data_IF_343933349867
#
_entry.id   IF_343933349867
#
_cell.length_a   1.000
_cell.length_b   1.000
_cell.length_c   1.000
_cell.angle_alpha   90.00
_cell.angle_beta   90.00
_cell.angle_gamma   90.00
#
_symmetry.space_group_name_H-M   'P 1'
#
loop_
_entity.id
_entity.type
_entity.pdbx_description
1 polymer ?
#
# COMPACT_ATOMS: atom_id res chain seq x y z
N UNK A 1 36.43 46.20 -5.49
CA UNK A 1 34.71 45.66 -5.17
C UNK A 1 34.62 45.33 -3.63
N UNK A 2 34.01 45.76 -2.41
CA UNK A 2 34.26 45.69 -1.09
C UNK A 2 33.41 44.05 -0.86
N UNK A 3 33.69 43.61 0.36
CA UNK A 3 33.55 42.13 0.62
C UNK A 3 31.72 42.18 0.66
N UNK A 4 31.58 43.26 0.89
CA UNK A 4 29.84 43.36 1.16
C UNK A 4 29.10 43.21 -0.26
N UNK A 5 29.77 44.61 -1.06
CA UNK A 5 29.12 44.31 -2.53
C UNK A 5 29.16 43.07 -3.10
N UNK A 6 30.36 41.99 -2.85
CA UNK A 6 30.15 40.92 -3.58
C UNK A 6 29.30 39.79 -3.21
N UNK A 7 28.77 40.09 -1.29
CA UNK A 7 28.00 39.10 -1.12
C UNK A 7 26.37 39.39 -1.42
N UNK A 8 26.35 40.96 -1.08
CA UNK A 8 25.15 41.37 -1.53
C UNK A 8 24.51 40.63 -3.27
N UNK A 9 25.51 40.56 -4.19
CA UNK A 9 25.32 40.29 -5.63
C UNK A 9 25.36 39.15 -5.69
N UNK A 10 25.88 37.94 -4.86
CA UNK A 10 25.79 36.48 -4.68
C UNK A 10 24.05 36.30 -4.22
N UNK A 11 23.52 36.76 -3.24
CA UNK A 11 22.71 36.84 -2.58
C UNK A 11 21.38 37.38 -3.41
N UNK A 12 21.86 38.31 -4.14
CA UNK A 12 20.49 38.78 -5.17
C UNK A 12 20.33 37.36 -6.38
N UNK A 13 21.27 37.31 -6.69
CA UNK A 13 21.64 35.88 -7.57
C UNK A 13 20.96 34.94 -7.41
N UNK A 14 21.24 34.00 -5.96
CA UNK A 14 20.86 32.81 -5.48
C UNK A 14 19.63 32.81 -5.38
N UNK A 15 19.13 34.06 -5.06
CA UNK A 15 17.04 34.66 -4.70
C UNK A 15 16.62 34.72 -5.90
N UNK A 16 16.88 35.02 -7.30
CA UNK A 16 16.66 35.19 -8.51
C UNK A 16 16.35 34.14 -9.32
N UNK A 17 17.52 32.87 -8.69
CA UNK A 17 17.58 32.08 -9.09
C UNK A 17 16.44 30.95 -8.57
N UNK A 18 16.36 31.10 -6.93
CA UNK A 18 15.37 30.36 -6.46
C UNK A 18 13.77 30.99 -7.23
N UNK A 19 13.55 32.14 -7.45
CA UNK A 19 12.38 32.76 -7.89
C UNK A 19 11.75 32.74 -9.07
N UNK A 20 13.44 32.19 -10.22
CA UNK A 20 13.03 32.04 -11.73
C UNK A 20 12.83 30.29 -11.56
N UNK A 21 12.64 29.45 -10.97
CA UNK A 21 12.02 28.20 -10.67
C UNK A 21 10.38 28.24 -10.05
N UNK A 22 9.73 29.04 -9.76
CA UNK A 22 8.80 29.77 -9.01
C UNK A 22 7.63 29.87 -10.75
N UNK A 23 7.07 28.53 -11.28
CA UNK A 23 6.10 28.88 -12.33
C UNK A 23 5.08 28.29 -12.18
N UNK A 24 3.72 29.73 -11.48
CA UNK A 24 3.01 30.00 -11.02
C UNK A 24 1.93 29.13 -12.05
N UNK A 25 1.30 27.96 -12.10
CA UNK A 25 0.23 27.16 -12.80
C UNK A 25 -1.03 27.33 -11.98
N UNK A 26 -1.51 28.16 -13.24
CA UNK A 26 -2.95 28.71 -12.97
C UNK A 26 -3.81 27.07 -13.13
N UNK A 27 -4.38 26.41 -12.13
CA UNK A 27 -4.89 24.97 -12.59
C UNK A 27 -6.04 25.52 -13.07
N UNK A 28 -6.84 24.80 -14.27
CA UNK A 28 -7.99 24.74 -15.10
C UNK A 28 -8.62 22.82 -15.07
N UNK A 29 -9.29 22.83 -14.28
CA UNK A 29 -10.36 21.67 -13.89
C UNK A 29 -10.50 21.17 -15.03
N UNK A 30 -9.50 19.74 -15.42
CA UNK A 30 -9.54 19.02 -16.71
C UNK A 30 -9.86 17.62 -16.03
N UNK A 31 -10.77 17.12 -15.34
CA UNK A 31 -10.71 15.81 -14.95
C UNK A 31 -9.48 15.25 -14.71
N UNK A 32 -9.50 13.76 -13.89
CA UNK A 32 -8.28 12.96 -13.24
C UNK A 32 -7.19 12.78 -14.42
N UNK A 33 -6.43 13.54 -14.21
CA UNK A 33 -5.27 13.46 -15.24
C UNK A 33 -4.14 13.15 -14.07
N UNK A 34 -2.87 12.57 -14.28
CA UNK A 34 -1.47 12.52 -13.60
C UNK A 34 -1.23 14.12 -13.32
N UNK A 35 -1.06 14.94 -12.26
CA UNK A 35 -0.48 16.04 -11.75
C UNK A 35 0.48 16.57 -12.76
N UNK A 36 0.67 16.97 -13.44
CA UNK A 36 1.95 17.71 -14.56
C UNK A 36 2.80 18.58 -13.62
N UNK A 37 4.03 17.93 -13.44
CA UNK A 37 5.20 18.14 -12.94
C UNK A 37 5.54 19.25 -13.61
N UNK A 38 5.81 20.51 -13.67
CA UNK A 38 6.85 21.74 -14.02
C UNK A 38 8.30 21.33 -14.17
N UNK A 39 8.21 20.55 -13.20
CA UNK A 39 9.86 20.50 -13.15
C UNK A 39 9.91 18.72 -13.13
N UNK A 40 10.52 18.17 -14.28
CA UNK A 40 10.34 16.93 -14.72
C UNK A 40 11.70 16.14 -13.46
N UNK A 41 11.44 15.62 -12.97
CA UNK A 41 12.19 14.93 -11.70
C UNK A 41 12.45 13.00 -12.69
N UNK A 42 13.77 12.98 -12.95
CA UNK A 42 14.06 11.57 -13.67
C UNK A 42 13.65 10.52 -12.97
N UNK A 43 13.78 10.49 -11.78
CA UNK A 43 13.33 9.87 -10.61
C UNK A 43 12.31 9.19 -10.43
N UNK A 44 10.96 10.19 -10.86
CA UNK A 44 9.75 10.27 -10.29
C UNK A 44 8.78 9.61 -11.64
N UNK A 45 8.70 7.95 -11.13
CA UNK A 45 7.62 7.03 -12.12
C UNK A 45 6.42 7.17 -11.58
N UNK A 46 5.57 8.17 -12.95
CA UNK A 46 4.26 8.38 -12.71
C UNK A 46 3.35 6.95 -13.38
N UNK A 47 4.11 5.78 -14.30
CA UNK A 47 3.24 5.15 -14.82
C UNK A 47 2.11 4.08 -13.88
N UNK A 48 2.33 3.82 -12.56
CA UNK A 48 1.54 3.70 -11.65
C UNK A 48 0.62 4.32 -11.52
N UNK A 49 0.21 5.67 -11.46
CA UNK A 49 -0.61 6.50 -11.36
C UNK A 49 -1.93 5.85 -11.90
N UNK A 50 -2.68 5.80 -11.13
CA UNK A 50 -4.68 5.43 -11.80
C UNK A 50 -5.58 6.22 -11.17
N UNK A 51 -6.29 6.40 -11.60
CA UNK A 51 -7.78 7.33 -10.72
C UNK A 51 -7.89 6.92 -9.52
N UNK A 52 -8.06 5.70 -9.40
CA UNK A 52 -8.02 4.53 -8.12
C UNK A 52 -6.81 5.11 -7.08
N UNK A 53 -6.17 5.33 -7.31
CA UNK A 53 -4.60 5.44 -6.50
C UNK A 53 -4.31 7.16 -6.74
N UNK A 54 -5.17 8.16 -6.66
CA UNK A 54 -4.98 9.31 -6.81
C UNK A 54 -4.70 10.00 -5.32
N UNK A 55 -4.88 9.11 -4.15
CA UNK A 55 -3.58 9.64 -2.85
C UNK A 55 -2.31 9.19 -3.05
N UNK A 56 -1.97 8.43 -3.63
CA UNK A 56 -0.25 7.80 -3.39
C UNK A 56 0.14 8.89 -3.78
N UNK A 57 0.20 9.60 -5.19
CA UNK A 57 1.01 10.69 -5.66
C UNK A 57 1.83 11.22 -4.87
N UNK A 58 1.47 12.08 -3.37
CA UNK A 58 2.61 12.93 -2.63
C UNK A 58 3.27 11.90 -1.93
N UNK A 59 2.68 10.62 -1.57
CA UNK A 59 4.31 9.54 -1.33
C UNK A 59 5.37 9.48 -2.00
N UNK A 60 4.85 9.11 -3.22
CA UNK A 60 5.87 9.20 -4.45
C UNK A 60 6.16 9.71 -4.86
N UNK A 61 6.34 11.55 -4.90
CA UNK A 61 7.00 12.98 -5.61
C UNK A 61 7.67 12.95 -4.15
N UNK A 62 7.29 12.74 -2.77
CA UNK A 62 8.15 12.75 -1.53
C UNK A 62 9.51 12.53 -1.64
N UNK A 63 9.14 10.80 -2.34
CA UNK A 63 10.20 9.68 -2.17
C UNK A 63 11.25 10.29 -3.53
N UNK A 64 10.49 10.62 -4.72
CA UNK A 64 11.45 11.29 -5.64
C UNK A 64 12.25 12.12 -5.36
N UNK A 65 12.04 13.81 -4.53
CA UNK A 65 12.79 14.53 -4.12
C UNK A 65 13.69 14.15 -3.68
N UNK A 66 13.67 13.15 -2.51
CA UNK A 66 14.55 12.58 -1.49
C UNK A 66 15.68 12.04 -2.12
N UNK A 67 15.30 11.18 -3.17
CA UNK A 67 16.17 10.66 -4.05
C UNK A 67 17.05 11.56 -4.78
N UNK A 68 16.18 12.37 -5.53
CA UNK A 68 17.37 13.53 -6.55
C UNK A 68 17.79 14.48 -5.36
N UNK A 69 17.70 14.95 -4.14
CA UNK A 69 18.20 15.79 -3.51
C UNK A 69 19.23 14.88 -2.87
N UNK A 70 19.37 13.85 -2.72
CA UNK A 70 20.77 12.86 -2.03
C UNK A 70 21.87 12.78 -3.69
N UNK A 71 21.18 12.66 -4.97
CA UNK A 71 21.96 12.70 -5.78
C UNK A 71 22.77 14.10 -5.62
N UNK A 72 21.87 15.40 -5.91
CA UNK A 72 22.29 16.81 -5.95
C UNK A 72 23.35 16.95 -4.58
N UNK A 73 23.14 16.26 -3.57
CA UNK A 73 24.20 16.42 -2.42
C UNK A 73 25.83 15.37 -2.60
N UNK A 74 26.01 14.62 -3.87
CA UNK A 74 26.67 14.07 -3.85
C UNK A 74 27.67 14.54 -5.28
N UNK A 75 26.85 15.26 -5.92
CA UNK A 75 27.70 16.10 -7.40
C UNK A 75 28.25 17.29 -6.35
N UNK A 76 27.68 18.08 -5.47
CA UNK A 76 28.22 19.10 -4.52
C UNK A 76 29.47 18.89 -4.11
N UNK A 77 29.36 17.55 -3.05
CA UNK A 77 29.95 17.42 -2.41
C UNK A 77 31.28 16.76 -3.31
N UNK A 78 31.43 16.49 -5.01
CA UNK A 78 32.14 15.89 -5.33
C UNK A 78 33.15 17.33 -6.19
N UNK A 79 32.32 18.10 -6.26
CA UNK A 79 32.90 19.98 -6.68
C UNK A 79 33.40 20.22 -5.53
N UNK A 80 32.73 20.15 -4.70
CA UNK A 80 34.13 21.21 -3.46
C UNK A 80 35.09 20.75 -3.06
N UNK A 81 35.08 18.62 -3.10
CA UNK A 81 36.39 17.99 -2.83
C UNK A 81 37.26 18.52 -4.02
N UNK A 82 36.94 18.46 -5.41
CA UNK A 82 37.55 18.73 -5.98
C UNK A 82 38.67 20.21 -6.17
N UNK A 83 37.79 21.15 -5.91
CA UNK A 83 37.77 22.51 -5.51
C UNK A 83 39.43 22.68 -4.75
N UNK A 84 38.90 22.08 -3.17
CA UNK A 84 40.20 21.93 -2.02
C UNK A 84 40.88 20.76 -2.41
N UNK A 85 40.98 19.87 -3.68
CA UNK A 85 41.84 19.16 -3.93
C UNK A 85 42.93 20.28 -4.83
N UNK A 86 42.34 21.12 -6.00
CA UNK A 86 42.69 22.00 -6.89
C UNK A 86 43.56 22.89 -6.14
N UNK A 87 43.32 23.51 -4.54
CA UNK A 87 43.62 24.40 -4.04
C UNK A 87 44.95 23.99 -3.08
N UNK A 88 44.82 22.75 -2.26
CA UNK A 88 46.14 22.14 -2.37
C UNK A 88 46.87 21.99 -3.13
N UNK A 89 47.14 21.47 -4.34
CA UNK A 89 48.27 20.93 -5.30
C UNK A 89 48.66 22.69 -5.43
N UNK A 90 48.11 23.52 -5.78
CA UNK A 90 48.29 24.74 -6.16
C UNK A 90 49.04 25.43 -4.76
N UNK A 91 48.84 25.04 -3.82
CA UNK A 91 49.22 26.29 -2.48
C UNK A 91 51.23 26.24 -2.56
N UNK A 92 51.45 25.62 -3.12
CA UNK A 92 52.99 25.97 -3.29
C UNK A 92 54.17 25.75 -2.18
N UNK A 93 53.49 25.18 -0.54
CA UNK A 93 53.77 25.14 0.40
C UNK A 93 53.18 26.27 1.44
N UNK A 94 52.61 26.92 1.42
CA UNK A 94 52.18 28.01 1.86
C UNK A 94 50.64 27.62 2.56
N UNK A 95 51.31 28.08 4.38
CA UNK A 95 50.22 26.96 5.49
C UNK A 95 48.96 27.61 5.11
N UNK A 96 48.81 28.59 5.18
CA UNK A 96 47.41 29.56 5.40
C UNK A 96 46.45 28.34 4.07
N UNK A 97 47.12 28.44 2.72
CA UNK A 97 46.13 27.72 1.70
C UNK A 97 46.03 26.25 1.94
N UNK A 98 46.93 25.87 2.11
CA UNK A 98 47.40 24.43 2.52
C UNK A 98 46.02 24.14 3.73
N UNK A 99 46.28 24.91 4.95
CA UNK A 99 44.78 25.04 5.80
C UNK A 99 43.31 24.98 5.18
N UNK A 100 43.21 26.22 4.53
CA UNK A 100 41.90 26.38 3.72
C UNK A 100 41.25 25.62 2.52
N UNK A 101 42.50 24.30 2.26
CA UNK A 101 41.97 23.35 1.12
C UNK A 101 41.59 22.10 2.21
N UNK A 102 42.44 22.01 2.88
CA UNK A 102 42.09 20.59 4.18
C UNK A 102 40.94 21.10 4.65
N UNK A 103 40.03 22.19 4.90
CA UNK A 103 39.03 23.09 5.61
C UNK A 103 37.97 22.49 4.34
N UNK A 104 37.64 22.97 3.51
CA UNK A 104 37.14 22.65 2.47
C UNK A 104 36.68 21.00 1.98
N UNK A 105 38.11 20.42 1.74
CA UNK A 105 38.06 18.90 1.58
C UNK A 105 37.09 18.09 2.96
N UNK A 106 38.03 18.89 4.44
CA UNK A 106 36.51 18.13 5.31
C UNK A 106 35.18 18.31 5.48
N UNK A 107 34.93 19.47 5.33
CA UNK A 107 33.83 20.25 4.53
C UNK A 107 32.87 19.28 4.14
N UNK A 108 33.61 18.74 2.33
CA UNK A 108 33.00 17.99 2.20
C UNK A 108 32.54 16.61 2.24
N UNK A 109 33.46 16.42 3.29
CA UNK A 109 33.45 14.62 3.32
C UNK A 109 32.45 14.59 4.79
N UNK A 110 32.36 15.48 5.85
CA UNK A 110 31.78 15.50 6.83
C UNK A 110 30.39 15.98 6.60
N UNK A 111 30.21 16.58 5.13
CA UNK A 111 28.32 16.91 4.33
C UNK A 111 28.12 15.19 3.82
N UNK A 112 29.10 15.20 2.96
CA UNK A 112 28.79 13.60 2.35
C UNK A 112 28.44 12.64 3.27
N UNK A 113 29.40 12.41 4.85
CA UNK A 113 28.74 11.25 5.62
C UNK A 113 28.09 11.65 6.62
N UNK A 114 27.17 13.02 7.12
CA UNK A 114 26.05 13.40 7.70
C UNK A 114 25.00 13.10 6.60
N UNK A 115 24.67 13.32 5.50
CA UNK A 115 23.66 12.35 4.33
C UNK A 115 23.43 11.51 4.19
N UNK A 116 24.65 10.63 4.34
CA UNK A 116 24.88 8.96 4.36
C UNK A 116 24.42 8.92 5.71
N UNK A 117 24.89 9.00 6.57
CA UNK A 117 24.77 8.79 8.27
C UNK A 117 22.70 8.80 8.57
N UNK A 118 22.47 10.29 8.15
CA UNK A 118 20.87 10.61 7.94
C UNK A 118 20.28 9.33 6.59
N UNK A 119 20.92 8.73 5.92
CA UNK A 119 20.16 8.16 5.15
C UNK A 119 19.87 6.65 5.95
N UNK A 120 21.29 6.60 6.51
CA UNK A 120 21.23 5.26 7.12
C UNK A 120 20.60 5.10 8.41
N UNK A 121 20.13 6.12 9.46
CA UNK A 121 19.24 6.42 10.14
C UNK A 121 17.78 6.14 9.91
N UNK A 122 17.76 6.87 9.12
CA UNK A 122 16.16 6.42 8.53
C UNK A 122 16.09 4.38 8.17
N UNK A 123 16.81 4.39 7.56
CA UNK A 123 16.57 2.42 7.02
C UNK A 123 16.47 1.80 8.60
N UNK A 124 17.48 2.32 9.56
CA UNK A 124 17.77 1.09 10.50
C UNK A 124 16.60 1.53 11.39
N UNK A 125 15.73 2.36 11.65
CA UNK A 125 14.35 2.90 12.36
C UNK A 125 13.53 2.20 11.73
N UNK A 126 13.25 2.60 10.47
CA UNK A 126 11.93 2.17 9.94
C UNK A 126 12.25 2.34 8.33
N UNK A 127 12.35 1.55 7.74
CA UNK A 127 12.63 1.37 5.98
C UNK A 127 11.20 2.16 5.31
N UNK A 128 10.14 1.90 6.29
CA UNK A 128 8.57 2.30 5.28
C UNK A 128 8.79 3.97 5.31
N UNK A 129 9.57 4.58 6.46
CA UNK A 129 9.76 6.53 6.55
C UNK A 129 10.65 7.11 5.20
N UNK A 130 11.25 5.97 4.55
CA UNK A 130 12.06 6.28 3.33
C UNK A 130 11.22 5.66 1.91
N UNK A 131 10.37 4.43 1.98
CA UNK A 131 9.13 3.96 0.89
C UNK A 131 8.18 4.35 1.91
N UNK A 132 7.56 5.42 1.76
CA UNK A 132 6.29 5.95 2.43
C UNK A 132 5.42 5.01 1.37
N UNK A 133 4.21 4.13 1.87
CA UNK A 133 3.21 3.39 1.77
C UNK A 133 2.45 4.08 0.65
N UNK A 134 1.55 3.73 0.26
CA UNK A 134 0.48 4.48 -0.46
C UNK A 134 -0.59 4.80 0.04
N UNK A 135 -0.95 6.05 0.67
CA UNK A 135 -2.24 6.03 0.95
C UNK A 135 -3.45 5.43 0.48
N UNK A 136 -4.03 4.42 1.00
CA UNK A 136 -4.58 3.81 0.37
C UNK A 136 -6.34 4.84 0.85
N UNK A 137 -6.52 6.07 0.38
CA UNK A 137 -7.41 7.18 0.42
C UNK A 137 -8.86 6.50 -0.44
N UNK A 138 -9.92 5.34 -0.18
CA UNK A 138 -10.92 4.72 -0.23
C UNK A 138 -11.24 6.06 -1.65
N UNK A 139 -11.55 5.45 -2.96
CA UNK A 139 -11.89 6.47 -3.61
C UNK A 139 -13.61 6.63 -2.90
N UNK A 140 -14.11 7.79 -2.89
CA UNK A 140 -15.30 8.40 -2.60
C UNK A 140 -16.09 7.66 -4.14
N UNK A 141 -16.97 6.55 -4.22
CA UNK A 141 -17.40 6.09 -5.12
C UNK A 141 -18.63 7.25 -5.50
N UNK A 142 -18.41 7.83 -6.63
CA UNK A 142 -19.52 8.60 -6.92
C UNK A 142 -20.65 7.72 -7.09
N UNK A 143 -21.88 8.38 -6.05
CA UNK A 143 -23.09 8.05 -6.16
C UNK A 143 -23.59 8.13 -7.34
N UNK A 144 -23.71 6.96 -8.21
CA UNK A 144 -24.07 6.68 -9.26
C UNK A 144 -25.36 6.40 -8.11
N UNK A 145 -26.71 6.65 -8.96
CA UNK A 145 -27.97 6.77 -8.53
C UNK A 145 -28.51 5.36 -8.91
N UNK A 146 -28.00 4.57 -7.93
CA UNK A 146 -28.57 3.18 -7.83
C UNK A 146 -29.09 3.64 -7.34
N UNK A 147 -30.59 3.54 -7.67
CA UNK A 147 -31.98 3.55 -7.15
C UNK A 147 -31.90 2.10 -6.58
N UNK A 148 -31.59 2.30 -5.22
CA UNK A 148 -31.47 0.64 -4.61
C UNK A 148 -32.41 0.99 -4.16
N UNK A 149 -33.93 0.47 -4.53
CA UNK A 149 -34.64 -1.01 -4.23
C UNK A 149 -34.10 -0.77 -2.83
N UNK A 150 -34.65 -0.56 -1.64
CA UNK A 150 -34.84 -1.15 -0.34
C UNK A 150 -35.10 -2.17 -0.69
N UNK A 151 -34.67 -3.72 -1.00
CA UNK A 151 -35.21 -4.58 -0.97
C UNK A 151 -34.22 -5.30 0.34
N UNK A 152 -34.65 -4.68 1.82
CA UNK A 152 -34.41 -6.14 2.74
C UNK A 152 -34.95 -7.31 2.34
N UNK A 153 -34.12 -8.19 1.85
CA UNK A 153 -34.14 -9.30 1.33
C UNK A 153 -34.04 -10.11 3.45
N UNK A 154 -35.26 -10.95 3.67
CA UNK A 154 -35.55 -11.62 4.47
C UNK A 154 -34.32 -12.64 4.53
N UNK A 155 -34.07 -13.30 5.60
CA UNK A 155 -32.63 -14.40 5.44
C UNK A 155 -33.34 -15.00 4.97
N UNK A 156 -33.02 -15.84 3.92
CA UNK A 156 -33.60 -17.02 2.87
C UNK A 156 -33.83 -16.74 1.83
N UNK A 157 -33.32 -15.71 1.08
CA UNK A 157 -33.51 -15.57 -0.44
C UNK A 157 -32.14 -15.53 -0.52
N UNK A 158 -31.95 -16.03 -2.26
CA UNK A 158 -30.57 -16.50 -2.70
C UNK A 158 -29.65 -14.82 -3.17
N UNK A 159 -28.39 -14.94 -2.11
CA UNK A 159 -28.04 -13.51 -2.65
C UNK A 159 -27.83 -13.36 -3.76
N UNK A 160 -28.22 -11.94 -4.34
CA UNK A 160 -28.02 -11.36 -5.45
C UNK A 160 -26.20 -10.92 -5.64
N UNK A 161 -25.85 -11.63 -6.22
CA UNK A 161 -24.17 -11.65 -6.98
C UNK A 161 -24.04 -10.77 -7.59
N UNK A 162 -25.05 -10.06 -8.41
CA UNK A 162 -24.95 -9.09 -9.89
C UNK A 162 -24.21 -8.46 -9.30
N UNK A 163 -23.29 -7.71 -8.28
CA UNK A 163 -22.73 -6.54 -7.74
C UNK A 163 -21.69 -6.70 -7.34
N UNK A 164 -20.97 -8.47 -7.82
CA UNK A 164 -19.92 -8.94 -6.90
C UNK A 164 -18.74 -8.30 -8.09
N UNK A 165 -18.00 -7.62 -8.02
CA UNK A 165 -16.66 -7.13 -9.04
C UNK A 165 -15.44 -7.77 -8.45
N UNK A 166 -15.32 -7.85 -7.39
CA UNK A 166 -13.70 -8.85 -6.68
C UNK A 166 -13.99 -9.74 -5.31
N UNK A 167 -13.23 -10.31 -4.93
CA UNK A 167 -13.17 -11.21 -4.15
C UNK A 167 -13.58 -10.53 -2.90
N UNK A 168 -13.37 -9.48 -2.68
CA UNK A 168 -13.64 -8.97 -1.23
C UNK A 168 -15.14 -8.35 -1.22
N UNK A 169 -15.68 -7.79 -2.13
CA UNK A 169 -17.22 -7.41 -2.74
C UNK A 169 -17.87 -9.02 -2.29
N UNK A 170 -17.50 -10.18 -3.07
CA UNK A 170 -17.93 -11.36 -2.34
C UNK A 170 -18.12 -11.67 -0.79
N UNK A 171 -16.63 -11.47 -0.02
CA UNK A 171 -16.76 -12.05 1.11
C UNK A 171 -17.93 -10.76 1.98
N UNK A 172 -17.76 -9.93 1.58
CA UNK A 172 -18.78 -8.93 2.17
C UNK A 172 -19.97 -8.75 1.90
N UNK A 173 -20.38 -9.23 0.78
CA UNK A 173 -21.61 -9.79 0.34
C UNK A 173 -22.45 -11.37 1.43
N UNK A 174 -21.61 -12.09 1.92
CA UNK A 174 -21.92 -12.90 2.64
C UNK A 174 -21.97 -12.33 3.94
N UNK A 175 -21.16 -11.51 4.70
CA UNK A 175 -21.03 -11.39 5.79
C UNK A 175 -22.14 -10.41 6.19
N UNK A 176 -22.42 -9.41 5.21
CA UNK A 176 -23.22 -8.54 5.72
C UNK A 176 -22.57 -7.20 6.48
N UNK A 177 -23.47 -6.10 6.89
CA UNK A 177 -22.55 -5.06 7.58
C UNK A 177 -23.97 -4.75 8.57
N UNK A 178 -23.10 -4.73 9.97
CA UNK A 178 -23.93 -4.14 11.11
C UNK A 178 -22.61 -3.22 11.76
N UNK A 179 -23.81 -2.12 11.66
CA UNK A 179 -22.79 -0.36 12.09
C UNK A 179 -23.20 -0.81 13.59
N UNK A 180 -24.04 -1.54 14.31
CA UNK A 180 -23.63 -1.24 15.58
C UNK A 180 -23.11 -2.97 16.52
N UNK A 181 -21.87 -2.58 17.38
CA UNK A 181 -22.38 -3.76 17.78
C UNK A 181 -23.35 -5.11 18.16
N UNK A 182 -23.24 -6.22 17.73
CA UNK A 182 -24.01 -7.64 17.98
C UNK A 182 -23.40 -9.12 18.57
N UNK A 183 -23.88 -9.79 19.24
CA UNK A 183 -23.58 -10.74 19.64
C UNK A 183 -23.44 -11.66 18.67
N UNK A 184 -22.31 -12.43 18.18
CA UNK A 184 -22.29 -13.21 17.20
C UNK A 184 -23.03 -14.59 18.12
N UNK A 185 -23.01 -15.77 17.28
CA UNK A 185 -23.22 -17.53 18.14
C UNK A 185 -22.80 -18.29 19.24
N UNK A 186 -21.35 -17.01 19.42
CA UNK A 186 -20.82 -17.44 20.89
C UNK A 186 -20.77 -16.70 21.58
N UNK A 187 -21.56 -15.49 21.90
CA UNK A 187 -21.44 -14.75 22.70
C UNK A 187 -20.41 -13.58 22.45
N UNK A 188 -19.47 -13.37 21.81
CA UNK A 188 -18.62 -12.48 21.70
C UNK A 188 -19.35 -11.25 20.66
N UNK A 189 -19.07 -10.02 20.93
CA UNK A 189 -19.15 -8.64 20.38
C UNK A 189 -18.46 -8.97 18.86
N UNK A 190 -19.37 -8.43 18.00
CA UNK A 190 -18.60 -8.51 16.51
C UNK A 190 -19.93 -7.25 16.07
N UNK A 191 -19.03 -6.34 14.84
CA UNK A 191 -19.24 -4.92 13.86
C UNK A 191 -18.66 -5.19 13.04
N UNK A 192 -19.45 -4.16 11.85
CA UNK A 192 -18.77 -4.15 10.34
C UNK A 192 -19.01 -5.54 9.71
N UNK A 193 -18.30 -5.98 8.90
CA UNK A 193 -18.34 -7.05 8.18
C UNK A 193 -18.06 -8.15 8.81
N UNK A 194 -18.31 -8.36 10.38
CA UNK A 194 -17.87 -9.56 11.00
C UNK A 194 -16.61 -9.44 11.90
N UNK A 195 -16.24 -8.03 12.33
CA UNK A 195 -15.36 -8.14 12.92
C UNK A 195 -15.17 -8.08 14.60
N UNK A 196 -14.84 -9.40 15.15
CA UNK A 196 -14.95 -9.67 16.64
C UNK A 196 -14.23 -8.35 17.13
N UNK A 197 -14.65 -8.03 18.07
CA UNK A 197 -14.34 -6.99 19.44
C UNK A 197 -13.46 -7.21 20.49
N UNK A 198 -12.29 -7.04 20.33
CA UNK A 198 -11.56 -7.30 21.50
C UNK A 198 -11.61 -6.96 22.84
N UNK A 199 -10.79 -6.92 24.22
CA UNK A 199 -11.16 -6.72 25.20
C UNK A 199 -10.82 -5.22 25.38
N UNK A 200 -9.95 -4.28 24.67
CA UNK A 200 -9.96 -3.03 24.51
C UNK A 200 -10.85 -1.95 23.42
N UNK A 201 -11.73 -2.78 22.51
CA UNK A 201 -12.23 -2.24 21.60
C UNK A 201 -13.90 -2.06 21.86
N UNK A 202 -13.96 -1.02 22.49
CA UNK A 202 -15.16 -0.71 22.48
C UNK A 202 -16.02 0.73 22.18
N UNK A 203 -16.86 0.96 20.97
CA UNK A 203 -17.57 1.08 20.21
C UNK A 203 -19.36 0.74 20.45
N UNK A 204 -19.85 2.26 20.42
CA UNK A 204 -21.45 1.90 20.61
C UNK A 204 -21.82 2.07 18.96
N UNK A 205 -21.52 2.85 18.03
CA UNK A 205 -21.70 2.42 16.67
C UNK A 205 -20.06 2.72 15.73
N UNK A 206 -20.39 2.60 14.37
CA UNK A 206 -19.15 2.60 13.39
C UNK A 206 -19.61 3.57 12.25
N UNK A 207 -18.90 4.14 11.66
CA UNK A 207 -19.77 4.77 10.33
C UNK A 207 -19.20 3.45 8.95
N UNK A 208 -19.77 3.34 8.33
CA UNK A 208 -19.41 2.15 7.28
C UNK A 208 -17.91 2.47 6.46
N UNK A 209 -17.47 4.29 6.66
CA UNK A 209 -15.66 3.97 6.51
C UNK A 209 -14.96 2.46 7.22
N UNK A 210 -15.45 3.12 8.66
CA UNK A 210 -14.72 2.30 9.84
C UNK A 210 -15.05 0.39 9.42
N UNK A 211 -16.35 0.15 9.41
CA UNK A 211 -16.30 -1.11 9.15
C UNK A 211 -15.99 -1.35 7.59
N UNK A 212 -15.28 -0.92 6.61
CA UNK A 212 -14.73 -0.92 5.35
C UNK A 212 -12.85 -1.11 5.92
N UNK A 213 -12.61 -0.43 7.09
CA UNK A 213 -11.06 -0.51 7.73
C UNK A 213 -11.08 -1.74 8.26
N UNK A 214 -11.79 -2.09 9.27
CA UNK A 214 -11.73 -3.39 9.89
C UNK A 214 -11.93 -4.63 9.06
N UNK A 215 -12.96 -4.33 7.71
CA UNK A 215 -12.88 -5.55 7.02
C UNK A 215 -11.83 -5.53 6.04
N UNK A 216 -11.05 -4.81 6.31
CA UNK A 216 -9.97 -4.72 5.30
C UNK A 216 -7.99 -5.44 5.90
N UNK A 217 -8.47 -4.98 6.79
CA UNK A 217 -7.20 -5.64 7.82
C UNK A 217 -8.00 -7.10 8.46
N UNK A 218 -8.90 -7.26 8.95
CA UNK A 218 -9.02 -8.64 9.15
C UNK A 218 -9.42 -9.26 7.40
N UNK A 219 -9.20 -8.80 6.37
CA UNK A 219 -9.01 -9.90 5.29
C UNK A 219 -7.99 -9.60 4.64
N UNK A 220 -7.01 -9.16 5.13
CA UNK A 220 -5.26 -8.90 5.05
C UNK A 220 -5.55 -9.89 5.56
N UNK A 221 -5.59 -10.26 6.92
CA UNK A 221 -5.37 -11.80 7.79
C UNK A 221 -5.54 -12.91 7.41
N UNK A 222 -6.95 -12.95 6.96
CA UNK A 222 -7.09 -13.82 6.09
C UNK A 222 -6.73 -14.82 4.98
N UNK A 223 -6.24 -13.46 4.46
CA UNK A 223 -5.31 -13.68 3.04
C UNK A 223 -3.82 -14.30 3.19
N UNK A 224 -3.13 -13.73 4.35
CA UNK A 224 -2.10 -14.18 4.90
C UNK A 224 -2.52 -15.38 5.53
N UNK A 225 -3.24 -15.74 6.50
CA UNK A 225 -3.67 -16.99 6.71
C UNK A 225 -3.66 -18.30 5.61
N UNK A 226 -4.75 -17.87 4.56
CA UNK A 226 -4.96 -18.93 3.30
C UNK A 226 -3.67 -19.32 2.90
N UNK A 227 -2.98 -17.99 2.76
CA UNK A 227 -1.15 -18.12 1.89
C UNK A 227 -0.62 -19.35 2.98
N UNK A 228 -0.39 -18.93 4.50
CA UNK A 228 0.43 -19.63 5.12
C UNK A 228 -0.10 -21.54 5.14
N UNK A 229 -1.43 -21.59 5.17
CA UNK A 229 -2.31 -22.93 5.73
C UNK A 229 -1.59 -23.56 3.60
N UNK A 230 -1.90 -23.26 2.79
CA UNK A 230 -1.41 -23.33 1.41
C UNK A 230 0.12 -23.79 1.20
N UNK A 231 0.97 -23.03 1.36
CA UNK A 231 2.19 -23.41 1.10
C UNK A 231 3.03 -23.77 2.91
N UNK A 232 3.08 -23.75 3.83
CA UNK A 232 3.36 -24.75 5.00
C UNK A 232 2.67 -25.66 5.36
N UNK A 233 1.59 -26.03 4.88
CA UNK A 233 0.83 -27.12 5.54
C UNK A 233 0.83 -28.36 4.27
N UNK A 234 0.31 -27.81 2.78
CA UNK A 234 0.39 -28.78 1.74
C UNK A 234 1.48 -27.80 0.69
N UNK A 235 2.10 -27.16 0.65
CA UNK A 235 3.40 -27.18 -0.14
C UNK A 235 2.89 -26.50 -1.23
N UNK A 236 1.73 -25.66 -1.25
CA UNK A 236 1.05 -25.17 -2.76
C UNK A 236 1.41 -23.91 -2.29
N UNK A 237 2.22 -23.11 -3.77
CA UNK A 237 2.60 -21.88 -3.92
C UNK A 237 0.91 -20.64 -4.34
N UNK A 238 0.62 -20.02 -3.37
CA UNK A 238 -0.70 -19.41 -3.62
C UNK A 238 -0.82 -18.90 -4.27
N UNK A 239 0.12 -17.95 -4.44
CA UNK A 239 0.84 -17.02 -6.11
C UNK A 239 0.13 -17.39 -7.56
N UNK A 240 0.38 -19.09 -7.65
CA UNK A 240 0.01 -19.90 -9.02
C UNK A 240 -1.17 -20.07 -8.78
N UNK A 241 -2.18 -19.91 -8.22
CA UNK A 241 -3.88 -20.05 -8.13
C UNK A 241 -4.16 -18.60 -9.03
N UNK A 242 -5.00 -19.05 -9.44
CA UNK A 242 -5.71 -17.60 -10.27
C UNK A 242 -6.12 -16.99 -8.76
N UNK A 243 -6.57 -15.36 -9.35
CA UNK A 243 -6.98 -14.60 -8.24
C UNK A 243 -8.50 -15.11 -7.97
N UNK A 244 -9.09 -15.47 -8.38
CA UNK A 244 -10.88 -16.33 -8.18
C UNK A 244 -10.17 -17.15 -7.03
N UNK A 245 -9.54 -18.05 -7.21
CA UNK A 245 -9.03 -19.35 -6.44
C UNK A 245 -8.58 -18.96 -5.19
N UNK A 246 -7.42 -17.91 -5.30
CA UNK A 246 -7.33 -17.34 -4.17
C UNK A 246 -8.31 -16.22 -3.19
N UNK A 247 -9.17 -16.22 -4.03
CA UNK A 247 -10.33 -15.57 -2.83
C UNK A 247 -11.00 -16.46 -2.42
N UNK A 248 -11.45 -17.65 -2.83
CA UNK A 248 -12.14 -18.44 -2.05
C UNK A 248 -11.76 -19.39 -1.10
N UNK A 249 -9.90 -19.37 -0.68
CA UNK A 249 -8.99 -19.70 0.07
C UNK A 249 -8.68 -18.75 1.11
N UNK A 250 -9.06 -17.40 0.71
CA UNK A 250 -9.01 -16.46 1.65
C UNK A 250 -10.75 -16.22 1.94
N UNK A 251 -11.49 -16.14 1.59
CA UNK A 251 -12.85 -16.09 2.15
C UNK A 251 -13.37 -17.80 2.96
N UNK A 252 -12.94 -18.61 2.91
CA UNK A 252 -12.88 -19.67 3.71
C UNK A 252 -11.95 -19.80 5.09
N UNK A 253 -11.27 -18.82 4.84
CA UNK A 253 -9.98 -18.63 6.00
C UNK A 253 -10.88 -17.57 6.96
N UNK A 254 -11.38 -16.47 6.78
CA UNK A 254 -11.97 -15.41 6.57
C UNK A 254 -13.15 -15.74 7.78
N UNK A 255 -14.15 -17.11 7.06
CA UNK A 255 -15.26 -17.22 7.67
C UNK A 255 -14.87 -18.32 8.82
N UNK A 256 -13.84 -19.41 8.78
CA UNK A 256 -13.73 -20.46 9.64
C UNK A 256 -12.00 -20.72 10.29
N UNK A 257 -11.06 -19.46 9.89
CA UNK A 257 -10.35 -19.46 10.61
C UNK A 257 -9.25 -20.28 10.08
N UNK A 258 -7.58 -20.44 10.36
CA UNK A 258 -6.71 -21.30 9.97
C UNK A 258 -6.69 -22.96 10.60
N UNK A 259 -7.50 -22.91 11.65
CA UNK A 259 -7.57 -24.16 11.70
C UNK A 259 -9.09 -24.82 11.08
N UNK A 260 -9.52 -24.44 11.08
CA UNK A 260 -10.82 -24.82 10.21
C UNK A 260 -10.79 -24.85 8.54
N UNK A 261 -9.90 -23.68 7.66
CA UNK A 261 -9.37 -24.19 6.86
C UNK A 261 -8.15 -25.58 6.43
N UNK A 262 -7.22 -25.66 7.19
CA UNK A 262 -5.69 -26.18 7.39
C UNK A 262 -6.60 -27.74 7.83
N UNK A 263 -8.12 -28.42 7.99
CA UNK A 263 -8.96 -29.23 7.92
C UNK A 263 -9.28 -29.73 6.65
N UNK A 264 -9.16 -28.91 5.52
CA UNK A 264 -9.87 -29.10 4.38
C UNK A 264 -8.17 -30.12 3.18
N UNK A 265 -8.01 -31.45 4.06
CA UNK A 265 -6.63 -32.38 3.67
C UNK A 265 -7.06 -32.81 2.06
N UNK A 266 -8.61 -33.17 1.59
CA UNK A 266 -8.45 -33.81 0.00
C UNK A 266 -8.99 -32.36 -0.96
N UNK A 267 -9.49 -31.07 -0.54
CA UNK A 267 -9.08 -30.20 -1.01
C UNK A 267 -7.92 -29.66 -1.80
N UNK A 268 -7.00 -29.79 -0.62
CA UNK A 268 -5.59 -29.33 -1.15
C UNK A 268 -5.05 -30.24 -1.73
N UNK A 269 -5.17 -31.48 -1.61
CA UNK A 269 -4.58 -32.46 -2.67
C UNK A 269 -5.20 -32.56 -3.75
N UNK A 270 -6.96 -32.27 -4.40
CA UNK A 270 -7.37 -31.87 -5.48
C UNK A 270 -6.51 -30.95 -6.26
N UNK A 271 -5.98 -29.26 -5.26
CA UNK A 271 -5.68 -28.69 -5.77
C UNK A 271 -4.03 -28.79 -6.06
N UNK A 272 -3.79 -29.36 -5.48
CA UNK A 272 -1.90 -30.34 -5.82
C UNK A 272 -2.16 -30.71 -7.35
N UNK A 273 -3.22 -31.79 -7.43
CA UNK A 273 -3.30 -32.47 -8.63
C UNK A 273 -4.13 -31.23 -9.92
N UNK A 274 -4.47 -30.14 -9.39
CA UNK A 274 -5.34 -29.59 -10.20
C UNK A 274 -6.15 -29.77 -10.73
N UNK A 275 -6.94 -30.87 -10.11
CA UNK A 275 -8.35 -31.23 -10.51
C UNK A 275 -9.43 -29.93 -9.55
N UNK A 276 -9.23 -29.04 -10.25
CA UNK A 276 -10.44 -28.03 -10.02
C UNK A 276 -11.58 -28.03 -9.67
N UNK A 277 -12.38 -29.34 -10.27
CA UNK A 277 -13.42 -30.07 -10.18
C UNK A 277 -13.27 -30.71 -8.50
N UNK A 278 -12.68 -31.61 -9.05
CA UNK A 278 -12.67 -32.21 -7.25
C UNK A 278 -12.73 -31.21 -5.99
N UNK A 279 -11.83 -30.14 -6.13
CA UNK A 279 -11.59 -29.01 -5.27
C UNK A 279 -12.35 -28.77 -5.26
N UNK A 280 -13.79 -28.40 -5.64
CA UNK A 280 -14.88 -27.59 -5.81
C UNK A 280 -15.74 -28.39 -4.67
N UNK A 281 -15.81 -29.78 -5.57
CA UNK A 281 -16.21 -30.97 -4.73
C UNK A 281 -16.06 -31.53 -3.48
N UNK A 282 -15.06 -30.98 -3.08
CA UNK A 282 -14.45 -31.23 -1.58
C UNK A 282 -15.11 -30.08 -1.00
N UNK A 283 -15.01 -28.61 -1.09
CA UNK A 283 -15.81 -27.64 -0.39
C UNK A 283 -17.37 -27.97 -0.14
N UNK A 284 -17.84 -28.82 -1.36
CA UNK A 284 -19.48 -29.14 -0.92
C UNK A 284 -19.59 -30.19 -0.44
N UNK A 285 -18.50 -31.29 -0.29
CA UNK A 285 -18.79 -32.49 0.47
C UNK A 285 -17.74 -32.28 2.33
N UNK A 286 -18.08 -30.88 2.78
CA UNK A 286 -17.96 -30.45 4.51
C UNK A 286 -18.95 -30.25 5.03
N UNK A 287 -18.56 -30.04 6.30
CA UNK A 287 -19.35 -29.83 7.81
C UNK A 287 -19.52 -28.29 7.12
N UNK A 288 -18.25 -27.66 7.08
CA UNK A 288 -18.46 -26.23 6.31
C UNK A 288 -20.22 -26.00 5.84
N UNK A 289 -19.98 -26.91 4.11
CA UNK A 289 -21.10 -26.49 3.74
C UNK A 289 -22.40 -26.59 4.63
N UNK A 290 -22.48 -27.72 5.69
CA UNK A 290 -23.74 -27.46 5.91
C UNK A 290 -24.02 -26.56 6.82
N UNK A 291 -22.83 -25.27 7.07
CA UNK A 291 -23.33 -24.60 8.05
C UNK A 291 -23.39 -23.31 6.78
N UNK A 292 -22.58 -22.58 6.20
CA UNK A 292 -23.05 -21.62 5.58
C UNK A 292 -23.91 -21.78 4.09
N UNK A 293 -23.76 -23.28 3.51
CA UNK A 293 -24.65 -23.60 2.17
C UNK A 293 -24.71 -22.65 1.10
N UNK A 294 -25.28 -21.71 0.88
CA UNK A 294 -25.52 -21.00 -0.93
C UNK A 294 -23.81 -20.13 -0.75
N UNK A 295 -23.08 -20.20 0.61
CA UNK A 295 -21.43 -19.54 0.26
C UNK A 295 -20.58 -20.73 0.05
N UNK A 296 -20.83 -21.72 0.62
CA UNK A 296 -20.19 -22.71 0.13
C UNK A 296 -20.38 -23.78 -1.63
N UNK A 297 -21.46 -23.59 -2.15
CA UNK A 297 -21.48 -23.61 -3.00
C UNK A 297 -21.13 -22.64 -3.99
N UNK A 298 -21.09 -21.51 -3.79
CA UNK A 298 -20.45 -20.76 -4.60
C UNK A 298 -18.68 -20.51 -4.79
N UNK A 299 -18.69 -20.58 -3.28
CA UNK A 299 -17.17 -20.97 -3.30
C UNK A 299 -16.34 -22.23 -4.15
N UNK A 300 -17.38 -23.79 -3.88
CA UNK A 300 -17.26 -24.36 -4.68
C UNK A 300 -17.14 -24.16 -6.34
N UNK A 301 -18.10 -23.93 -6.76
CA UNK A 301 -18.49 -23.14 -8.05
C UNK A 301 -17.10 -22.24 -8.88
N UNK A 302 -16.57 -20.96 -8.12
CA UNK A 302 -15.50 -20.73 -8.09
C UNK A 302 -13.90 -21.36 -8.30
N UNK A 303 -14.40 -22.39 -7.14
CA UNK A 303 -12.61 -23.32 -7.14
C UNK A 303 -12.60 -23.61 -8.57
N UNK A 304 -13.43 -24.64 -8.82
CA UNK A 304 -13.42 -25.54 -9.96
C UNK A 304 -13.24 -24.34 -11.68
N UNK A 305 -14.44 -23.35 -11.54
CA UNK A 305 -14.15 -22.78 -12.79
C UNK A 305 -12.75 -21.46 -12.80
N UNK A 306 -12.50 -21.46 -11.53
CA UNK A 306 -11.35 -20.40 -11.59
C UNK A 306 -12.05 -18.90 -11.64
N UNK A 307 -13.29 -18.43 -12.01
CA UNK A 307 -13.34 -17.15 -12.53
C UNK A 307 -14.79 -17.22 -11.05
N UNK A 308 -14.98 -15.41 -11.05
CA UNK A 308 -16.16 -14.64 -10.44
C UNK A 308 -17.23 -14.93 -11.08
N UNK A 309 -18.27 -15.49 -9.54
CA UNK A 309 -19.87 -15.59 -10.72
C UNK A 309 -20.37 -14.42 -11.82
#
# INVERSE_FOLDING_TARGET
>A
MSNLLKTVIIFIFTSALFFSFANFAWATETGLTPPQLQINIPTLDLSSWTANNSGNWLGLYIKAIYQYAIGIVGILAAVVLMFGGLLWLTAGGNTGQVTEAKEWIKASLTGLILALSSYMILYVVNPDLRIFQPLNIPSIKSTGTNNATNNLTRSGDPLNLTGVQDNRSLTKAYEGIGLYPYPDSLGNLTIGYGHRLGANENYTTITQEQAENFFNDDYTIAMRTARSVSIRDYGIDFNTLTPARQGVLTDMAFNMGRGGLASFSRMFEAINQQNWVQAGAEIRDSTYAGQVRQRSDTNANIMASGQLP
#
